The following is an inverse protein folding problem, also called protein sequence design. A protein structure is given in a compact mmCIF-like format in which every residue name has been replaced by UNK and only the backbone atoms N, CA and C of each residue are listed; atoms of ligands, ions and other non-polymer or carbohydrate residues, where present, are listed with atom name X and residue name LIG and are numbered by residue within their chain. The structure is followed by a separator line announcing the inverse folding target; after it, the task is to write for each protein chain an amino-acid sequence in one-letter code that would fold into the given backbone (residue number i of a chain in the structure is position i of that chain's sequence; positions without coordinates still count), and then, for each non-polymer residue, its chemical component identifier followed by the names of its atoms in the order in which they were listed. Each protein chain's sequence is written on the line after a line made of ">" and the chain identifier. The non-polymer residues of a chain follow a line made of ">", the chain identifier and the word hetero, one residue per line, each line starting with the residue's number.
data_IF_122603020309
#
_entry.id   IF_122603020309
#
_cell.length_a   1.000
_cell.length_b   1.000
_cell.length_c   1.000
_cell.angle_alpha   90.00
_cell.angle_beta   90.00
_cell.angle_gamma   90.00
#
_symmetry.space_group_name_H-M   'P 1'
#
loop_
_entity.id
_entity.type
_entity.pdbx_description
1 polymer ?
#
# COMPACT_ATOMS: atom_id res chain seq x y z
N UNK A 1 3.53 -11.71 -2.77
CA UNK A 1 2.75 -10.14 -2.75
C UNK A 1 1.89 -10.36 -1.59
N UNK A 2 1.50 -8.71 -1.47
CA UNK A 2 0.54 -8.50 -0.42
C UNK A 2 0.08 -7.10 -0.75
N UNK A 3 -2.01 -7.06 -0.30
CA UNK A 3 -2.20 -5.33 0.43
C UNK A 3 -1.49 -4.74 1.50
N UNK A 4 -0.89 -3.87 1.29
CA UNK A 4 -0.36 -3.03 2.31
C UNK A 4 -1.03 -1.90 2.14
N UNK A 5 -1.62 -1.24 3.55
CA UNK A 5 -2.37 0.18 3.89
C UNK A 5 -1.05 0.80 4.65
N UNK A 6 -1.11 2.02 4.32
CA UNK A 6 -0.22 3.15 4.92
C UNK A 6 -1.21 4.47 5.10
N UNK A 7 -0.72 4.96 6.86
CA UNK A 7 -1.44 5.97 6.64
C UNK A 7 -1.04 6.95 6.65
N UNK A 8 -1.38 8.33 6.47
CA UNK A 8 -0.64 9.83 6.67
C UNK A 8 -0.93 10.68 7.41
N UNK A 9 -0.86 11.19 8.14
CA UNK A 9 -1.12 12.63 8.80
C UNK A 9 -0.92 13.75 8.40
N UNK A 10 -2.04 14.18 8.16
CA UNK A 10 -1.68 15.88 7.63
C UNK A 10 -1.62 16.98 8.84
N UNK A 11 -1.39 18.06 8.44
CA UNK A 11 -0.96 19.32 9.04
C UNK A 11 -2.11 19.61 10.10
N UNK A 12 -3.29 19.91 9.73
CA UNK A 12 -4.59 19.68 10.16
C UNK A 12 -5.38 18.67 11.13
N UNK A 13 -4.25 17.38 11.70
CA UNK A 13 -4.81 16.34 12.11
C UNK A 13 -5.70 14.86 11.78
N UNK A 14 -5.91 15.52 10.01
CA UNK A 14 -6.41 14.44 9.61
C UNK A 14 -5.80 13.41 9.34
N UNK A 15 -6.26 11.82 9.61
CA UNK A 15 -5.44 10.97 8.44
C UNK A 15 -6.16 10.42 7.10
N UNK A 16 -4.84 10.03 6.69
CA UNK A 16 -5.28 9.44 5.09
C UNK A 16 -4.62 8.19 5.04
N UNK A 17 -5.45 7.37 4.52
CA UNK A 17 -5.10 5.83 4.25
C UNK A 17 -4.94 5.72 2.94
N UNK A 18 -3.67 5.22 2.15
CA UNK A 18 -3.60 4.58 1.04
C UNK A 18 -3.50 3.13 1.29
N UNK A 19 -3.55 2.09 -0.32
CA UNK A 19 -3.98 1.14 -0.54
C UNK A 19 -2.87 0.86 -1.91
N UNK A 20 -1.66 -0.11 -1.58
CA UNK A 20 -0.54 -0.67 -2.31
C UNK A 20 -0.31 -2.30 -2.21
N UNK A 21 -0.07 -2.46 -3.29
CA UNK A 21 0.22 -3.93 -3.49
C UNK A 21 2.02 -4.03 -3.38
N UNK A 22 2.28 -4.63 -2.32
CA UNK A 22 3.85 -5.02 -2.02
C UNK A 22 4.05 -6.00 -2.15
N UNK A 23 5.91 -6.52 -2.99
CA UNK A 23 6.14 -7.46 -2.30
C UNK A 23 7.38 -7.57 -2.09
N UNK A 24 8.24 -8.32 -0.67
CA UNK A 24 9.21 -8.34 0.07
C UNK A 24 10.29 -8.94 -0.86
N UNK A 25 11.26 -8.20 -1.51
CA UNK A 25 12.94 -8.65 -1.88
C UNK A 25 13.63 -8.33 -1.34
N UNK A 26 14.81 -9.67 -1.48
CA UNK A 26 15.51 -9.69 -0.35
C UNK A 26 16.99 -8.60 -0.34
N UNK A 27 17.26 -7.72 0.14
CA UNK A 27 18.23 -7.00 -0.13
C UNK A 27 19.44 -6.99 -0.52
N UNK A 28 20.16 -6.86 -1.79
CA UNK A 28 21.31 -7.59 -2.29
C UNK A 28 22.33 -7.56 -1.06
N UNK A 29 22.75 -6.65 -0.42
CA UNK A 29 23.94 -6.96 0.35
C UNK A 29 23.13 -7.50 1.85
N UNK A 30 22.37 -6.70 2.46
CA UNK A 30 21.95 -7.59 3.87
C UNK A 30 21.28 -9.20 4.34
N UNK A 31 20.79 -9.06 2.84
CA UNK A 31 19.97 -10.54 3.16
C UNK A 31 18.22 -10.12 3.41
N UNK A 32 18.42 -9.02 4.58
CA UNK A 32 17.05 -8.91 5.03
C UNK A 32 16.14 -8.75 3.82
N UNK A 33 14.45 -8.93 4.39
CA UNK A 33 13.20 -8.40 3.44
C UNK A 33 13.01 -7.18 3.86
N UNK A 34 12.79 -6.52 1.91
CA UNK A 34 12.53 -5.55 2.24
C UNK A 34 10.50 -5.14 1.28
N UNK A 35 10.45 -4.40 1.84
CA UNK A 35 8.73 -4.02 1.09
C UNK A 35 9.05 -3.12 -0.24
N UNK A 36 8.78 -4.06 -1.49
CA UNK A 36 8.81 -2.94 -2.47
C UNK A 36 7.25 -2.51 -3.06
N UNK A 37 6.93 -1.87 -3.10
CA UNK A 37 5.65 -1.40 -3.46
C UNK A 37 5.78 -1.37 -5.15
N UNK A 38 4.30 -2.75 -5.74
CA UNK A 38 4.17 -2.44 -6.89
C UNK A 38 4.05 -1.81 -7.86
N UNK A 39 2.74 -1.25 -6.95
CA UNK A 39 1.66 -0.70 -7.49
C UNK A 39 0.58 -0.24 -5.92
N UNK A 40 0.60 1.17 -6.18
CA UNK A 40 -0.43 2.36 -5.72
C UNK A 40 -1.68 2.94 -6.21
N UNK A 41 -2.60 2.40 -5.35
CA UNK A 41 -3.81 2.91 -5.73
C UNK A 41 -4.52 3.68 -5.33
N UNK A 42 -4.01 4.55 -4.63
CA UNK A 42 -4.09 6.03 -4.17
C UNK A 42 -4.65 6.07 -2.81
N UNK A 43 -5.49 6.72 -2.65
CA UNK A 43 -6.04 7.19 -1.32
C UNK A 43 -7.64 6.24 -1.49
N UNK A 44 -7.26 5.70 -0.32
CA UNK A 44 -8.57 4.58 0.38
C UNK A 44 -9.77 5.42 0.32
N UNK A 45 -10.33 6.61 0.26
CA UNK A 45 -11.36 7.38 0.69
C UNK A 45 -11.84 7.54 -1.08
N UNK A 46 -10.75 7.36 -1.89
CA UNK A 46 -11.04 8.00 -3.18
C UNK A 46 -11.22 6.34 -4.01
N UNK A 47 -11.04 5.61 -3.24
CA UNK A 47 -11.07 4.15 -4.59
C UNK A 47 -12.69 3.96 -4.16
N UNK A 48 -13.35 4.35 -5.05
CA UNK A 48 -14.31 3.80 -5.27
C UNK A 48 -14.46 2.12 -5.11
N UNK A 49 -15.57 1.72 -4.32
CA UNK A 49 -15.52 0.06 -4.29
C UNK A 49 -16.35 -0.46 -5.08
N UNK A 50 -15.75 -0.31 -6.60
CA UNK A 50 -16.46 -1.16 -7.68
C UNK A 50 -15.82 -2.84 -7.63
N UNK A 51 -17.05 -3.16 -6.89
CA UNK A 51 -17.78 -4.06 -6.64
C UNK A 51 -16.53 -5.80 -7.30
N UNK A 52 -16.04 -6.43 -6.26
CA UNK A 52 -15.53 -7.24 -6.11
C UNK A 52 -16.26 -8.09 -7.26
N UNK A 53 -15.09 -8.30 -8.67
CA UNK A 53 -15.38 -9.48 -9.62
C UNK A 53 -13.85 -9.90 -9.80
N UNK A 54 -13.18 -11.00 -9.02
CA UNK A 54 -12.38 -11.31 -9.83
C UNK A 54 -12.30 -12.72 -8.06
N UNK A 55 -12.68 -13.51 -9.35
CA UNK A 55 -12.84 -15.14 -9.23
C UNK A 55 -11.54 -15.50 -9.65
#
# INVERSE_FOLDING_TARGET
>A
MYLRTTKRTNKDGSVVEYFQIAHNERHPKTRKPVAKIIHNFGRADQLDSVESQII
#
